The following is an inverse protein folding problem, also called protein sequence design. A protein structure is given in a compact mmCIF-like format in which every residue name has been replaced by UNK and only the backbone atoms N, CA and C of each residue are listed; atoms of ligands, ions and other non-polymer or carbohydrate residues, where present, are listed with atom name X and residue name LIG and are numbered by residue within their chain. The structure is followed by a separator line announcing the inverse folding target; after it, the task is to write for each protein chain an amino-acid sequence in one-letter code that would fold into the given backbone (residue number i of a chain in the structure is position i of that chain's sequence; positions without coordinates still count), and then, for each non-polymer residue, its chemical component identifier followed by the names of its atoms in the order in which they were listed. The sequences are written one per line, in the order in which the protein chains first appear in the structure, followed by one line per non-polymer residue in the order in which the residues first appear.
data_IF_861955907557
#
_entry.id   IF_861955907557
#
_cell.length_a   1.000
_cell.length_b   1.000
_cell.length_c   1.000
_cell.angle_alpha   90.00
_cell.angle_beta   90.00
_cell.angle_gamma   90.00
#
_symmetry.space_group_name_H-M   'P 1'
#
loop_
_entity.id
_entity.type
_entity.pdbx_description
1 polymer ?
#
# COMPACT_ATOMS: atom_id res chain seq x y z
N UNK A 1 2.88 -0.08 -20.57
CA UNK A 1 2.73 1.16 -20.85
C UNK A 1 3.29 0.87 -22.30
N UNK A 2 2.60 1.60 -23.39
CA UNK A 2 3.32 2.06 -24.71
C UNK A 2 3.07 3.48 -25.18
N UNK A 3 4.06 3.41 -25.94
CA UNK A 3 4.95 4.81 -26.20
C UNK A 3 5.34 4.79 -27.75
N UNK A 4 5.58 5.93 -28.53
CA UNK A 4 5.68 6.14 -29.96
C UNK A 4 6.77 5.22 -30.40
N UNK A 5 8.14 4.91 -29.41
CA UNK A 5 9.11 4.40 -29.61
C UNK A 5 8.67 3.02 -29.71
N UNK A 6 7.69 2.27 -29.35
CA UNK A 6 7.16 0.80 -29.65
C UNK A 6 7.81 0.26 -31.03
N UNK A 7 8.25 -0.71 -31.15
CA UNK A 7 8.49 -1.53 -32.30
C UNK A 7 7.56 -2.82 -32.44
N UNK A 8 6.99 -3.22 -33.35
CA UNK A 8 6.62 -4.63 -33.42
C UNK A 8 7.35 -6.03 -32.83
N UNK A 9 8.50 -5.72 -33.02
CA UNK A 9 9.47 -6.70 -32.51
C UNK A 9 9.27 -6.80 -30.90
N UNK A 10 9.16 -5.30 -30.22
CA UNK A 10 8.96 -5.59 -28.76
C UNK A 10 7.06 -6.09 -28.46
N UNK A 11 6.46 -5.91 -29.67
CA UNK A 11 5.10 -6.47 -29.14
C UNK A 11 5.21 -7.98 -29.52
N UNK A 12 6.06 -8.34 -30.11
CA UNK A 12 6.16 -9.87 -30.63
C UNK A 12 6.63 -10.86 -29.75
N UNK A 13 8.26 -10.03 -29.35
CA UNK A 13 8.65 -10.55 -27.87
C UNK A 13 7.68 -10.64 -26.92
N UNK A 14 6.90 -9.74 -26.43
CA UNK A 14 6.14 -9.96 -25.12
C UNK A 14 5.03 -10.80 -25.48
N UNK A 15 4.76 -10.83 -26.34
CA UNK A 15 3.33 -11.71 -26.99
C UNK A 15 3.84 -13.22 -26.17
N UNK A 16 5.07 -13.65 -27.40
CA UNK A 16 5.67 -14.73 -27.18
C UNK A 16 6.20 -15.08 -25.60
N UNK A 17 6.37 -14.16 -24.45
CA UNK A 17 6.90 -14.15 -23.28
C UNK A 17 5.46 -14.69 -22.33
N UNK A 18 5.05 -14.14 -22.83
CA UNK A 18 2.81 -14.40 -22.27
C UNK A 18 2.80 -15.48 -22.24
N UNK A 19 2.29 -15.93 -23.46
CA UNK A 19 2.19 -17.82 -23.99
C UNK A 19 3.28 -18.52 -23.72
N UNK A 20 4.55 -18.22 -23.34
CA UNK A 20 5.47 -19.04 -22.43
C UNK A 20 4.98 -19.03 -20.70
N UNK A 21 4.65 -18.00 -20.38
CA UNK A 21 3.54 -17.98 -18.95
C UNK A 21 2.39 -18.74 -18.73
N UNK A 22 1.68 -18.61 -19.54
CA UNK A 22 0.39 -19.39 -19.93
C UNK A 22 0.71 -20.74 -19.91
N UNK A 23 1.25 -21.37 -20.88
CA UNK A 23 1.56 -22.47 -20.94
C UNK A 23 2.30 -23.49 -19.62
N UNK A 24 3.37 -22.73 -18.57
CA UNK A 24 3.62 -23.02 -17.71
C UNK A 24 2.90 -23.14 -16.31
N UNK A 25 1.84 -22.13 -16.89
CA UNK A 25 0.44 -22.26 -15.65
C UNK A 25 -0.50 -22.96 -15.67
N UNK A 26 -0.71 -23.37 -17.30
CA UNK A 26 -1.67 -24.32 -17.78
C UNK A 26 -1.45 -26.08 -17.24
N UNK A 27 -2.03 -26.06 -15.94
CA UNK A 27 -1.51 -27.42 -14.61
C UNK A 27 -1.62 -26.70 -13.49
N UNK A 28 -1.44 -25.57 -12.75
CA UNK A 28 -1.48 -24.90 -12.01
C UNK A 28 -2.64 -24.27 -11.22
N UNK A 29 -3.92 -25.06 -10.62
CA UNK A 29 -4.86 -24.65 -10.63
C UNK A 29 -4.91 -23.81 -8.98
N UNK A 30 -4.19 -22.94 -8.77
CA UNK A 30 -4.56 -22.09 -7.63
C UNK A 30 -5.55 -20.47 -8.16
N UNK A 31 -6.60 -20.46 -8.09
CA UNK A 31 -7.36 -19.24 -8.12
C UNK A 31 -7.61 -18.55 -6.84
N UNK A 32 -6.40 -17.91 -6.10
CA UNK A 32 -6.48 -16.86 -5.20
C UNK A 32 -7.90 -16.13 -6.04
N UNK A 33 -8.74 -16.16 -5.51
CA UNK A 33 -9.93 -14.93 -5.86
C UNK A 33 -9.31 -14.11 -5.29
N UNK A 34 -8.73 -13.03 -5.75
CA UNK A 34 -8.70 -11.39 -5.74
C UNK A 34 -10.27 -11.02 -5.44
N UNK A 35 -10.44 -10.78 -3.90
CA UNK A 35 -11.64 -10.29 -3.44
C UNK A 35 -12.01 -9.15 -4.12
N UNK A 36 -13.35 -9.11 -5.09
CA UNK A 36 -13.83 -7.71 -6.05
C UNK A 36 -14.18 -6.53 -4.87
N UNK A 37 -13.45 -5.90 -5.48
CA UNK A 37 -12.99 -4.70 -5.27
C UNK A 37 -14.86 -3.76 -4.58
N UNK A 38 -14.47 -3.98 -3.31
CA UNK A 38 -15.60 -3.27 -2.67
C UNK A 38 -14.99 -2.06 -2.26
N UNK A 39 -15.97 -0.84 -2.97
CA UNK A 39 -15.81 0.98 -2.95
C UNK A 39 -14.86 0.94 -1.15
N UNK A 40 -13.98 1.01 -1.11
CA UNK A 40 -13.33 1.39 0.28
C UNK A 40 -13.71 2.69 0.21
N UNK A 41 -14.43 2.90 1.71
CA UNK A 41 -14.84 4.01 1.80
C UNK A 41 -13.27 4.59 2.78
N UNK A 42 -13.07 5.60 1.44
CA UNK A 42 -12.19 6.85 2.46
C UNK A 42 -12.82 7.77 2.94
N UNK A 43 -12.65 8.19 3.93
CA UNK A 43 -13.21 9.32 4.41
C UNK A 43 -12.13 10.75 4.43
N UNK A 44 -12.38 11.66 4.30
CA UNK A 44 -12.16 13.11 4.07
C UNK A 44 -10.86 13.04 5.30
N UNK A 45 -9.54 13.50 5.24
CA UNK A 45 -8.76 13.68 6.00
C UNK A 45 -8.69 14.55 6.45
N UNK A 46 -8.44 14.78 7.91
CA UNK A 46 -8.28 15.90 8.57
C UNK A 46 -6.88 16.90 8.47
N UNK A 47 -6.94 18.17 7.72
CA UNK A 47 -5.43 18.29 7.54
C UNK A 47 -5.31 19.10 9.16
N UNK A 48 -3.96 18.69 9.64
CA UNK A 48 -3.89 19.65 11.25
C UNK A 48 -2.41 20.19 10.92
N UNK A 49 -1.70 20.02 9.75
CA UNK A 49 -0.21 20.98 9.55
C UNK A 49 -0.28 21.02 7.90
N UNK A 50 0.59 21.76 7.22
CA UNK A 50 0.79 21.70 6.16
C UNK A 50 1.12 20.23 5.27
N UNK A 51 2.02 20.43 4.23
CA UNK A 51 2.28 19.34 3.90
C UNK A 51 4.15 19.04 4.03
N UNK A 52 4.65 20.86 4.22
CA UNK A 52 5.81 20.82 4.09
C UNK A 52 6.88 21.11 5.36
N UNK A 53 5.58 21.80 6.18
CA UNK A 53 6.01 22.04 7.81
C UNK A 53 6.19 20.16 8.21
N UNK A 54 5.26 19.89 8.01
CA UNK A 54 5.02 18.22 8.03
C UNK A 54 6.16 17.27 8.24
N UNK A 55 6.38 17.50 6.83
CA UNK A 55 7.78 16.77 6.23
C UNK A 55 9.35 17.27 6.88
N UNK A 56 9.49 18.66 7.12
CA UNK A 56 10.45 19.18 7.52
C UNK A 56 10.37 19.17 8.95
N UNK A 57 9.45 18.83 10.11
CA UNK A 57 9.57 18.49 11.49
C UNK A 57 10.57 18.25 11.75
N UNK A 58 11.07 18.64 12.98
CA UNK A 58 12.62 17.46 13.45
C UNK A 58 12.10 16.56 14.81
N UNK A 59 11.14 17.11 15.03
CA UNK A 59 10.20 16.17 16.39
C UNK A 59 9.11 15.31 16.29
N UNK A 60 9.56 13.63 15.33
CA UNK A 60 8.67 12.99 15.35
C UNK A 60 9.28 11.35 16.01
N UNK A 61 8.10 10.40 15.84
CA UNK A 61 8.59 9.17 16.43
C UNK A 61 7.51 8.33 15.90
N UNK A 62 8.03 7.17 16.01
CA UNK A 62 7.48 6.14 15.14
C UNK A 62 6.38 5.38 16.72
N UNK A 63 5.31 5.19 15.91
CA UNK A 63 4.07 4.43 16.72
C UNK A 63 3.78 3.35 16.25
N UNK A 64 3.38 2.35 17.35
CA UNK A 64 2.37 1.26 16.73
C UNK A 64 1.22 1.67 15.63
N UNK A 65 0.69 1.13 14.74
CA UNK A 65 0.43 2.20 13.23
C UNK A 65 -1.05 1.91 14.27
N UNK A 66 -1.41 0.95 15.18
CA UNK A 66 -3.11 0.62 15.25
C UNK A 66 -2.89 1.50 16.59
N UNK A 67 -2.21 1.98 17.42
CA UNK A 67 -2.26 3.22 18.15
C UNK A 67 -2.11 4.78 17.86
N UNK A 68 -2.18 4.93 16.46
CA UNK A 68 -1.97 6.19 15.59
C UNK A 68 -3.09 7.23 15.80
N UNK A 69 -4.13 6.41 15.95
CA UNK A 69 -5.82 7.50 16.14
C UNK A 69 -5.30 8.45 16.66
N UNK A 70 -6.13 9.54 16.00
CA UNK A 70 -5.75 11.14 16.24
C UNK A 70 -4.16 11.69 16.22
N UNK A 71 -3.41 10.44 15.71
CA UNK A 71 -2.05 11.70 16.05
C UNK A 71 -1.64 11.84 14.14
N UNK A 72 -0.80 13.10 14.38
CA UNK A 72 -0.86 13.74 13.08
C UNK A 72 0.79 12.71 12.07
N UNK A 73 0.19 12.61 11.43
CA UNK A 73 1.18 11.23 10.62
C UNK A 73 2.81 12.46 9.96
N UNK A 74 3.82 11.76 9.76
CA UNK A 74 4.49 12.36 9.51
C UNK A 74 5.35 11.54 8.36
N UNK A 75 4.98 10.59 7.85
CA UNK A 75 5.13 9.59 6.64
C UNK A 75 3.87 9.66 5.74
N UNK A 76 3.96 9.27 4.40
CA UNK A 76 2.94 8.88 3.28
C UNK A 76 2.50 7.60 3.71
N UNK A 77 1.30 6.98 3.86
CA UNK A 77 0.37 5.80 3.67
C UNK A 77 0.12 5.53 2.49
N UNK A 78 0.44 4.81 1.78
CA UNK A 78 -0.58 4.11 0.70
C UNK A 78 -0.66 2.76 0.35
N UNK A 79 -2.28 2.85 -0.52
CA UNK A 79 -2.36 1.08 -0.52
C UNK A 79 -2.51 0.92 -1.80
N UNK A 80 -1.85 -0.16 -2.44
CA UNK A 80 -1.69 -1.13 -3.82
C UNK A 80 -2.41 -2.11 -3.92
N UNK A 81 -2.95 -2.06 -5.40
CA UNK A 81 -3.66 -1.00 -5.41
C UNK A 81 -4.52 -0.51 -4.77
N UNK A 82 -5.34 0.84 -5.25
CA UNK A 82 -4.88 1.93 -6.42
C UNK A 82 -3.50 2.56 -6.50
N UNK A 83 -3.16 2.67 -5.58
CA UNK A 83 -1.86 3.58 -5.22
C UNK A 83 -1.29 4.84 -5.44
N UNK A 84 -3.03 5.29 -4.52
CA UNK A 84 -3.02 6.37 -4.24
C UNK A 84 -2.71 6.95 -2.35
N UNK A 85 -2.39 7.89 -2.23
CA UNK A 85 -2.22 8.38 -0.70
C UNK A 85 -3.54 8.18 0.17
N UNK A 86 -3.57 7.20 1.55
CA UNK A 86 -4.71 7.13 2.41
C UNK A 86 -4.37 8.52 3.68
N UNK A 87 -2.90 8.44 4.01
CA UNK A 87 -2.52 9.69 4.56
C UNK A 87 -1.40 9.92 4.26
N UNK A 88 -1.18 11.45 3.71
CA UNK A 88 -0.22 12.28 4.08
C UNK A 88 0.00 12.90 5.31
N UNK A 89 1.33 13.55 5.12
CA UNK A 89 2.24 14.11 6.32
C UNK A 89 1.58 15.39 6.39
N UNK A 90 1.02 15.76 8.00
CA UNK A 90 0.50 16.54 8.15
C UNK A 90 -1.09 16.40 8.37
N UNK A 91 -2.03 15.55 8.16
CA UNK A 91 -2.92 14.80 8.19
C UNK A 91 -2.94 13.81 9.51
N UNK A 92 -4.24 14.61 9.84
CA UNK A 92 -4.63 13.43 11.02
C UNK A 92 -5.20 11.92 11.03
N UNK A 93 -4.10 10.94 11.09
CA UNK A 93 -4.41 9.78 10.82
C UNK A 93 -5.80 8.98 11.86
N UNK A 94 -7.28 9.01 11.35
CA UNK A 94 -8.39 8.63 12.21
C UNK A 94 -8.42 7.08 11.69
N UNK A 95 -9.74 6.31 12.70
CA UNK A 95 -10.12 5.08 12.75
C UNK A 95 -10.27 4.79 11.41
N UNK A 96 -10.94 4.72 10.31
CA UNK A 96 -10.98 4.42 9.33
C UNK A 96 -10.44 4.06 8.26
N UNK A 97 -8.76 5.20 8.57
CA UNK A 97 -7.81 5.23 7.64
C UNK A 97 -6.73 3.37 8.37
N UNK A 98 -7.07 3.23 9.95
CA UNK A 98 -6.29 2.60 10.42
C UNK A 98 -7.16 1.40 10.12
N UNK A 99 -8.33 0.99 10.19
CA UNK A 99 -9.10 -0.39 9.42
C UNK A 99 -9.55 -0.56 7.98
N UNK A 100 -9.07 0.41 7.23
CA UNK A 100 -8.29 0.54 5.87
C UNK A 100 -7.73 -0.10 5.50
N UNK A 101 -6.12 0.32 6.01
CA UNK A 101 -5.24 -0.77 6.27
C UNK A 101 -5.15 -2.61 7.06
N UNK A 102 -5.86 -2.21 8.09
CA UNK A 102 -6.27 -3.84 8.44
C UNK A 102 -6.61 -4.88 6.97
N UNK A 103 -7.89 -3.88 6.39
CA UNK A 103 -8.77 -4.56 5.36
C UNK A 103 -7.42 -4.66 4.15
N UNK A 104 -6.49 -3.45 3.49
CA UNK A 104 -5.60 -4.30 3.22
C UNK A 104 -4.79 -5.83 3.21
N UNK A 105 -4.33 -5.68 4.50
CA UNK A 105 -3.29 -6.66 4.91
C UNK A 105 -4.40 -8.20 4.73
N UNK A 106 -5.81 -8.25 4.73
CA UNK A 106 -6.59 -9.19 4.78
C UNK A 106 -6.60 -9.91 3.57
N UNK A 107 -6.82 -8.63 2.43
CA UNK A 107 -6.73 -8.90 1.16
C UNK A 107 -5.57 -9.10 0.35
N UNK A 108 -4.39 -8.77 1.17
CA UNK A 108 -3.09 -9.15 0.61
C UNK A 108 -2.45 -7.97 -0.16
N UNK A 109 -3.13 -6.72 -0.03
CA UNK A 109 -3.09 -5.66 -0.77
C UNK A 109 -1.80 -5.00 -0.32
N UNK A 110 -0.97 -4.57 -1.24
CA UNK A 110 0.74 -4.16 -0.78
C UNK A 110 0.48 -2.48 0.15
N UNK A 111 0.76 -2.40 1.60
CA UNK A 111 0.91 -0.94 2.03
C UNK A 111 2.13 -0.76 1.80
N UNK A 112 2.25 0.69 1.79
CA UNK A 112 3.58 1.19 1.77
C UNK A 112 3.58 2.08 2.85
N UNK A 113 4.82 2.86 3.80
CA UNK A 113 5.01 3.93 4.24
C UNK A 113 4.57 3.68 5.80
N UNK A 114 4.89 1.99 6.17
CA UNK A 114 4.51 1.36 7.31
C UNK A 114 5.86 1.03 7.91
N UNK A 115 6.72 1.42 9.05
CA UNK A 115 7.93 0.35 9.35
C UNK A 115 7.96 -0.82 9.52
N UNK A 116 9.14 -1.65 10.07
CA UNK A 116 8.68 -2.95 10.17
C UNK A 116 7.86 -3.99 8.87
N UNK A 117 7.55 -3.15 7.93
CA UNK A 117 7.06 -4.11 6.80
C UNK A 117 8.26 -4.49 5.65
N UNK A 118 8.28 -5.87 5.69
CA UNK A 118 9.34 -5.68 4.08
C UNK A 118 8.90 -5.29 3.16
N UNK A 119 9.59 -4.67 1.76
CA UNK A 119 8.85 -4.16 0.53
C UNK A 119 8.63 -5.38 -0.23
N UNK A 120 7.67 -6.04 -0.65
CA UNK A 120 7.09 -6.85 -1.48
C UNK A 120 6.33 -8.53 -0.61
N UNK A 121 6.08 -8.27 0.95
CA UNK A 121 5.78 -9.75 1.02
C UNK A 121 3.68 -9.35 1.47
N UNK A 122 3.33 -9.92 0.13
CA UNK A 122 1.96 -10.21 -0.37
C UNK A 122 2.31 -11.19 0.01
N UNK A 123 1.66 -11.90 1.04
CA UNK A 123 1.10 -13.58 1.99
C UNK A 123 1.89 -13.64 3.03
N UNK A 124 2.86 -12.72 4.06
CA UNK A 124 3.31 -13.17 5.20
C UNK A 124 2.43 -14.17 5.97
N UNK A 125 2.23 -15.17 6.63
CA UNK A 125 1.39 -15.88 7.72
C UNK A 125 1.09 -15.09 8.74
N UNK A 126 -0.13 -15.23 9.03
CA UNK A 126 -0.81 -14.22 10.17
C UNK A 126 0.02 -14.24 11.48
N UNK A 127 0.98 -15.49 11.99
CA UNK A 127 1.56 -15.72 13.47
C UNK A 127 3.33 -15.54 13.29
N UNK A 128 3.73 -14.31 12.30
CA UNK A 128 4.81 -13.58 12.46
C UNK A 128 4.24 -11.92 12.91
N UNK A 129 4.18 -11.71 14.29
CA UNK A 129 3.74 -10.61 14.60
C UNK A 129 4.89 -9.26 14.78
N UNK A 130 4.98 -9.09 13.01
CA UNK A 130 5.82 -8.20 12.96
C UNK A 130 4.87 -6.71 13.63
N UNK A 131 5.92 -6.15 15.10
CA UNK A 131 5.64 -4.55 15.34
C UNK A 131 5.55 -3.87 14.41
N UNK A 132 3.94 -3.44 13.16
CA UNK A 132 4.13 -2.55 12.28
C UNK A 132 4.03 -1.26 13.16
N UNK A 133 4.90 0.10 12.48
CA UNK A 133 4.79 1.49 12.90
C UNK A 133 4.54 2.26 12.13
N UNK A 134 4.29 3.10 12.18
CA UNK A 134 3.78 4.10 11.65
C UNK A 134 4.81 5.74 11.86
N UNK A 135 5.54 7.11 11.06
CA UNK A 135 5.92 8.10 11.80
C UNK A 135 4.96 8.90 12.47
N UNK A 136 4.91 9.14 13.20
CA UNK A 136 4.00 10.44 13.79
C UNK A 136 4.59 11.81 14.16
N UNK A 137 4.15 12.79 13.96
CA UNK A 137 4.39 14.13 14.78
C UNK A 137 4.55 13.86 16.34
N UNK A 138 5.23 14.32 17.05
CA UNK A 138 5.03 14.33 18.40
C UNK A 138 4.15 15.25 19.32
#
# INVERSE_FOLDING_TARGET
MTGPGDTKEYYDRFYDALCEIDNELAGRSGTSDIGSSETVNISRPVIKMNLYDAVNCEDKESVEYHDACGRVSASTVCIYPPGIPLVCPGEVINRNMIDTVDNAFRDGLDVMGLEGLEAGLCGAAPDERKIVKILCLR
#
